data_IF_271628469684
#
_entry.id   IF_271628469684
#
_cell.length_a   1.000
_cell.length_b   1.000
_cell.length_c   1.000
_cell.angle_alpha   90.00
_cell.angle_beta   90.00
_cell.angle_gamma   90.00
#
_symmetry.space_group_name_H-M   'P 1'
#
loop_
_entity.id
_entity.type
_entity.pdbx_description
1 polymer ?
2 polymer ?
3 polymer ?
4 polymer ?
5 non-polymer ?
6 non-polymer ?
7 water ?
#
loop_
_entity_poly.entity_id
_entity_poly.type
_entity_poly.pdbx_seq_one_letter_code
_entity_poly.pdbx_strand_id
2 'polydeoxyribonucleotide' '(DC)(DG)(DC)(DT)(DA)(DG)(DT)(DA)(DC)(DT)(DC)(DA)(DT)' ?
3 'polydeoxyribonucleotide' '(DG)(DT)(DA)(DC)(DT)(DA)(DG)(DC)(DG)' ?
4 'polydeoxyribonucleotide' '(DC)(DT)(DA)' ?
#
# COMPACT_ATOMS: atom_id res chain seq x y z
N UNK A 2 6.33 1.80 3.50
CA UNK A 2 6.10 1.49 4.90
C UNK A 2 6.75 2.49 5.85
N UNK A 3 6.01 2.91 6.87
CA UNK A 3 6.56 3.79 7.90
C UNK A 3 7.25 2.96 8.97
N UNK A 4 8.57 2.99 8.97
CA UNK A 4 9.39 2.13 9.82
C UNK A 4 9.14 2.35 11.30
N UNK A 5 8.34 1.48 11.90
CA UNK A 5 8.12 1.48 13.34
C UNK A 5 6.83 2.15 13.79
N UNK A 6 5.94 2.44 12.86
CA UNK A 6 4.70 3.15 13.18
C UNK A 6 3.75 2.28 14.00
N UNK A 7 3.66 1.00 13.66
CA UNK A 7 2.74 0.08 14.33
C UNK A 7 3.10 -0.09 15.80
N UNK A 8 4.39 -0.10 16.10
CA UNK A 8 4.85 -0.24 17.47
C UNK A 8 4.73 1.11 18.19
N UNK A 9 4.72 2.18 17.42
CA UNK A 9 4.71 3.53 17.98
C UNK A 9 3.31 3.96 18.43
N UNK A 10 2.28 3.42 17.77
CA UNK A 10 0.91 3.77 18.12
C UNK A 10 0.11 2.52 18.52
N UNK A 11 0.79 1.57 19.14
CA UNK A 11 0.16 0.30 19.52
C UNK A 11 -0.97 0.46 20.54
N UNK A 12 -1.03 1.63 21.17
CA UNK A 12 -2.09 1.92 22.12
C UNK A 12 -3.41 2.26 21.43
N UNK A 13 -3.38 2.33 20.10
CA UNK A 13 -4.57 2.60 19.31
C UNK A 13 -5.09 1.31 18.66
N UNK A 14 -4.49 0.19 19.04
CA UNK A 14 -4.86 -1.10 18.48
C UNK A 14 -5.61 -1.98 19.47
N UNK A 15 -6.46 -2.85 18.94
CA UNK A 15 -7.17 -3.82 19.77
C UNK A 15 -7.37 -5.12 18.99
N UNK A 16 -7.20 -6.27 19.67
CA UNK A 16 -7.44 -7.57 19.05
C UNK A 16 -8.90 -7.75 18.67
N UNK A 17 -9.18 -8.06 17.41
CA UNK A 17 -10.55 -8.25 16.96
C UNK A 17 -10.71 -9.54 16.17
N UNK A 18 -11.95 -9.87 15.84
CA UNK A 18 -12.25 -10.92 14.88
C UNK A 18 -13.12 -10.32 13.80
N UNK A 19 -12.87 -10.70 12.54
CA UNK A 19 -13.50 -10.06 11.40
C UNK A 19 -15.02 -10.24 11.34
N UNK A 20 -15.56 -11.08 12.23
CA UNK A 20 -17.01 -11.21 12.37
C UNK A 20 -17.61 -9.87 12.77
N UNK A 21 -16.78 -9.00 13.34
CA UNK A 21 -17.12 -7.63 13.66
C UNK A 21 -17.69 -6.89 12.44
N UNK A 22 -17.18 -7.23 11.26
CA UNK A 22 -17.62 -6.59 10.03
C UNK A 22 -18.52 -7.51 9.21
N UNK A 23 -19.41 -8.24 9.87
CA UNK A 23 -20.38 -9.07 9.19
C UNK A 23 -21.48 -8.20 8.59
N UNK A 24 -21.74 -8.39 7.30
CA UNK A 24 -22.75 -7.60 6.61
C UNK A 24 -22.16 -6.33 6.02
N UNK A 25 -20.94 -6.00 6.41
CA UNK A 25 -20.26 -4.83 5.88
C UNK A 25 -19.23 -5.24 4.85
N UNK A 26 -18.65 -4.25 4.17
CA UNK A 26 -17.70 -4.51 3.10
C UNK A 26 -16.28 -4.08 3.47
N UNK A 27 -15.31 -4.96 3.24
CA UNK A 27 -13.91 -4.62 3.49
C UNK A 27 -13.06 -4.81 2.23
N UNK A 28 -12.02 -3.99 2.09
CA UNK A 28 -11.11 -4.10 0.96
C UNK A 28 -9.81 -4.78 1.39
N UNK A 29 -9.16 -5.46 0.45
CA UNK A 29 -7.99 -6.26 0.77
C UNK A 29 -6.74 -5.83 0.00
N UNK A 30 -5.64 -5.66 0.73
CA UNK A 30 -4.34 -5.43 0.10
C UNK A 30 -3.77 -6.78 -0.35
N UNK A 31 -4.29 -7.27 -1.47
CA UNK A 31 -4.07 -8.65 -1.91
C UNK A 31 -2.61 -9.02 -2.16
N UNK A 32 -1.77 -8.03 -2.44
CA UNK A 32 -0.36 -8.30 -2.73
C UNK A 32 0.40 -8.82 -1.50
N UNK A 33 -0.14 -8.55 -0.32
CA UNK A 33 0.42 -9.12 0.91
C UNK A 33 0.20 -10.63 0.92
N UNK A 34 -1.04 -11.04 0.66
CA UNK A 34 -1.39 -12.45 0.57
C UNK A 34 -0.65 -13.12 -0.57
N UNK A 35 -0.50 -12.42 -1.68
CA UNK A 35 0.24 -12.93 -2.83
C UNK A 35 1.70 -13.19 -2.47
N UNK A 36 2.31 -12.23 -1.80
CA UNK A 36 3.69 -12.38 -1.36
C UNK A 36 3.85 -13.52 -0.36
N UNK A 37 2.89 -13.65 0.54
CA UNK A 37 2.93 -14.73 1.53
C UNK A 37 2.83 -16.10 0.85
N UNK A 38 1.82 -16.26 0.01
CA UNK A 38 1.56 -17.53 -0.65
C UNK A 38 2.59 -17.92 -1.69
N UNK A 39 3.24 -16.93 -2.29
CA UNK A 39 4.26 -17.19 -3.31
C UNK A 39 5.46 -17.91 -2.73
N UNK A 40 5.71 -17.68 -1.43
CA UNK A 40 6.83 -18.28 -0.74
C UNK A 40 6.68 -19.79 -0.63
N UNK A 41 5.43 -20.26 -0.52
CA UNK A 41 5.12 -21.67 -0.43
C UNK A 41 5.59 -22.43 -1.67
N UNK A 42 5.76 -21.70 -2.77
CA UNK A 42 6.23 -22.30 -4.02
C UNK A 42 7.24 -21.39 -4.72
N UNK A 43 8.34 -21.11 -4.02
CA UNK A 43 9.37 -20.21 -4.55
C UNK A 43 10.31 -20.94 -5.51
N UNK A 44 10.51 -22.23 -5.27
CA UNK A 44 11.39 -23.04 -6.10
C UNK A 44 10.89 -23.10 -7.53
N UNK A 45 9.60 -23.37 -7.69
CA UNK A 45 9.00 -23.48 -9.02
C UNK A 45 8.98 -22.14 -9.75
N UNK A 46 8.76 -21.06 -9.00
CA UNK A 46 8.75 -19.72 -9.58
C UNK A 46 10.13 -19.31 -10.05
N UNK A 47 11.15 -19.65 -9.26
CA UNK A 47 12.53 -19.32 -9.60
C UNK A 47 13.02 -20.12 -10.81
N UNK A 48 12.59 -21.38 -10.88
CA UNK A 48 12.99 -22.27 -11.97
C UNK A 48 12.10 -22.05 -13.21
N UNK A 49 11.01 -21.32 -13.02
CA UNK A 49 10.08 -21.05 -14.12
C UNK A 49 9.00 -22.10 -14.24
N UNK A 50 9.06 -23.10 -13.37
CA UNK A 50 8.08 -24.18 -13.35
C UNK A 50 6.70 -23.66 -12.97
N UNK A 51 5.65 -24.23 -13.56
CA UNK A 51 4.26 -23.80 -13.27
C UNK A 51 3.82 -24.14 -11.85
N UNK A 52 3.09 -23.22 -11.22
CA UNK A 52 2.58 -23.44 -9.87
C UNK A 52 1.39 -22.53 -9.57
N UNK A 53 0.37 -23.09 -8.92
CA UNK A 53 -0.86 -22.36 -8.61
C UNK A 53 -1.23 -22.42 -7.13
N UNK A 54 -0.23 -22.61 -6.27
CA UNK A 54 -0.48 -22.76 -4.83
C UNK A 54 -0.92 -21.45 -4.17
N UNK A 55 -0.29 -20.35 -4.56
CA UNK A 55 -0.61 -19.04 -4.01
C UNK A 55 -2.06 -18.65 -4.28
N UNK A 56 -2.60 -19.14 -5.39
CA UNK A 56 -4.00 -18.93 -5.75
C UNK A 56 -4.91 -19.49 -4.66
N UNK A 57 -4.71 -20.76 -4.34
CA UNK A 57 -5.47 -21.41 -3.29
C UNK A 57 -5.21 -20.78 -1.93
N UNK A 58 -3.99 -20.30 -1.74
CA UNK A 58 -3.61 -19.64 -0.49
C UNK A 58 -4.45 -18.38 -0.28
N UNK A 59 -4.60 -17.59 -1.33
CA UNK A 59 -5.40 -16.37 -1.26
C UNK A 59 -6.89 -16.69 -1.14
N UNK A 60 -7.35 -17.64 -1.96
CA UNK A 60 -8.76 -18.03 -1.96
C UNK A 60 -9.18 -18.62 -0.61
N UNK A 61 -8.22 -19.14 0.13
CA UNK A 61 -8.48 -19.62 1.48
C UNK A 61 -8.93 -18.47 2.38
N UNK A 62 -8.16 -17.40 2.37
CA UNK A 62 -8.49 -16.19 3.11
C UNK A 62 -9.81 -15.60 2.64
N UNK A 63 -9.99 -15.55 1.32
CA UNK A 63 -11.22 -15.02 0.72
C UNK A 63 -12.45 -15.79 1.23
N UNK A 64 -12.38 -17.11 1.16
CA UNK A 64 -13.46 -17.96 1.64
C UNK A 64 -13.69 -17.80 3.14
N UNK A 65 -12.60 -17.61 3.88
CA UNK A 65 -12.69 -17.35 5.32
C UNK A 65 -13.51 -16.11 5.58
N UNK A 66 -13.26 -15.05 4.80
CA UNK A 66 -14.03 -13.82 4.92
C UNK A 66 -15.48 -14.06 4.53
N UNK A 67 -15.70 -14.81 3.45
CA UNK A 67 -17.04 -15.07 2.95
C UNK A 67 -17.89 -15.86 3.95
N UNK A 68 -17.25 -16.70 4.75
CA UNK A 68 -17.96 -17.53 5.72
C UNK A 68 -18.55 -16.71 6.85
N UNK A 69 -17.95 -15.55 7.13
CA UNK A 69 -18.44 -14.68 8.19
C UNK A 69 -19.36 -13.58 7.66
N UNK A 70 -19.95 -13.82 6.49
CA UNK A 70 -20.87 -12.88 5.90
C UNK A 70 -20.24 -11.55 5.52
N UNK A 71 -18.97 -11.61 5.14
CA UNK A 71 -18.24 -10.41 4.75
C UNK A 71 -18.04 -10.36 3.24
N UNK A 72 -18.20 -9.18 2.65
CA UNK A 72 -17.95 -9.00 1.23
C UNK A 72 -16.58 -8.37 1.01
N UNK A 73 -15.60 -9.18 0.58
CA UNK A 73 -14.23 -8.70 0.37
C UNK A 73 -14.01 -8.14 -1.03
N UNK A 74 -13.36 -6.98 -1.10
CA UNK A 74 -12.94 -6.43 -2.39
C UNK A 74 -11.43 -6.57 -2.54
N UNK A 75 -11.00 -7.50 -3.38
CA UNK A 75 -9.58 -7.72 -3.60
C UNK A 75 -8.99 -6.58 -4.44
N UNK A 76 -8.06 -5.84 -3.84
CA UNK A 76 -7.39 -4.74 -4.53
C UNK A 76 -5.94 -5.11 -4.84
N UNK A 77 -5.50 -4.80 -6.06
CA UNK A 77 -4.17 -5.18 -6.51
C UNK A 77 -3.35 -3.96 -6.90
N UNK A 78 -2.03 -4.07 -6.78
CA UNK A 78 -1.14 -3.01 -7.21
C UNK A 78 -1.08 -2.91 -8.73
N UNK A 79 -1.25 -1.69 -9.24
CA UNK A 79 -1.21 -1.46 -10.67
C UNK A 79 0.17 -1.06 -11.15
N UNK A 80 0.25 0.05 -11.88
CA UNK A 80 1.52 0.50 -12.46
C UNK A 80 2.46 1.07 -11.40
N UNK A 81 3.68 1.39 -11.83
CA UNK A 81 4.72 1.88 -10.92
C UNK A 81 4.57 3.37 -10.68
N UNK A 82 4.84 3.79 -9.45
CA UNK A 82 4.89 5.21 -9.11
C UNK A 82 6.28 5.76 -9.36
N UNK A 83 6.39 6.84 -10.15
CA UNK A 83 7.67 7.53 -10.33
C UNK A 83 8.24 8.02 -9.01
N UNK A 84 7.36 8.45 -8.11
CA UNK A 84 7.79 8.98 -6.82
C UNK A 84 8.28 7.88 -5.87
N UNK A 85 8.03 6.63 -6.25
CA UNK A 85 8.46 5.48 -5.45
C UNK A 85 9.48 4.64 -6.20
N UNK A 86 9.93 5.13 -7.36
CA UNK A 86 10.80 4.38 -8.25
C UNK A 86 12.12 3.96 -7.59
N UNK A 87 12.54 4.70 -6.56
CA UNK A 87 13.74 4.39 -5.81
C UNK A 87 13.63 3.02 -5.12
N UNK A 88 12.59 2.87 -4.30
CA UNK A 88 12.35 1.63 -3.58
C UNK A 88 12.08 0.48 -4.54
N UNK A 89 11.44 0.78 -5.66
CA UNK A 89 11.14 -0.22 -6.69
C UNK A 89 12.41 -0.75 -7.34
N UNK A 90 13.32 0.16 -7.69
CA UNK A 90 14.61 -0.22 -8.25
C UNK A 90 15.41 -1.02 -7.24
N UNK A 91 15.37 -0.58 -5.98
CA UNK A 91 16.07 -1.25 -4.89
C UNK A 91 15.60 -2.70 -4.74
N UNK A 92 14.28 -2.89 -4.67
CA UNK A 92 13.71 -4.22 -4.52
C UNK A 92 13.95 -5.09 -5.76
N UNK A 93 13.96 -4.46 -6.93
CA UNK A 93 14.24 -5.16 -8.18
C UNK A 93 15.66 -5.72 -8.16
N UNK A 94 16.63 -4.86 -7.85
CA UNK A 94 18.02 -5.26 -7.73
C UNK A 94 18.18 -6.35 -6.67
N UNK A 95 17.43 -6.21 -5.58
CA UNK A 95 17.47 -7.19 -4.49
C UNK A 95 17.03 -8.57 -4.97
N UNK A 96 15.85 -8.64 -5.57
CA UNK A 96 15.28 -9.89 -6.05
C UNK A 96 16.14 -10.52 -7.14
N UNK A 97 16.67 -9.70 -8.05
CA UNK A 97 17.54 -10.20 -9.11
C UNK A 97 18.83 -10.77 -8.54
N UNK A 98 19.41 -10.05 -7.58
CA UNK A 98 20.65 -10.48 -6.93
C UNK A 98 20.45 -11.81 -6.22
N UNK A 99 19.38 -11.91 -5.44
CA UNK A 99 19.05 -13.15 -4.75
C UNK A 99 18.70 -14.27 -5.73
N UNK A 100 18.25 -13.90 -6.91
CA UNK A 100 17.91 -14.89 -7.95
C UNK A 100 19.19 -15.49 -8.54
N UNK A 101 20.12 -14.62 -8.92
CA UNK A 101 21.40 -15.06 -9.47
C UNK A 101 22.21 -15.85 -8.45
N UNK A 102 22.23 -15.35 -7.22
CA UNK A 102 22.89 -16.04 -6.12
C UNK A 102 22.21 -17.38 -5.85
N UNK A 103 20.89 -17.41 -6.01
CA UNK A 103 20.13 -18.63 -5.83
C UNK A 103 20.47 -19.67 -6.88
N UNK A 104 20.65 -19.23 -8.12
CA UNK A 104 21.06 -20.11 -9.20
C UNK A 104 22.49 -20.62 -8.97
N UNK A 105 23.35 -19.74 -8.46
CA UNK A 105 24.73 -20.11 -8.16
C UNK A 105 24.77 -21.19 -7.08
N UNK A 106 24.03 -20.97 -5.99
CA UNK A 106 23.93 -21.95 -4.92
C UNK A 106 23.23 -23.22 -5.40
N UNK A 107 22.44 -23.08 -6.47
CA UNK A 107 21.78 -24.23 -7.07
C UNK A 107 22.79 -25.10 -7.80
N UNK A 108 23.73 -24.44 -8.49
CA UNK A 108 24.77 -25.18 -9.21
C UNK A 108 26.02 -25.37 -8.36
N UNK A 109 25.93 -25.08 -7.07
CA UNK A 109 27.02 -25.36 -6.14
C UNK A 109 26.66 -26.51 -5.21
N UNK A 110 25.38 -26.83 -5.12
CA UNK A 110 24.93 -27.93 -4.28
C UNK A 110 24.20 -27.46 -3.03
N UNK A 111 24.35 -26.19 -2.70
CA UNK A 111 23.68 -25.62 -1.52
C UNK A 111 22.16 -25.60 -1.74
N UNK A 112 21.45 -26.39 -0.93
CA UNK A 112 20.02 -26.57 -1.12
C UNK A 112 19.19 -25.51 -0.40
N UNK A 113 19.17 -25.57 0.93
CA UNK A 113 18.36 -24.67 1.74
C UNK A 113 18.73 -23.21 1.53
N UNK A 114 20.01 -22.97 1.23
CA UNK A 114 20.49 -21.63 0.96
C UNK A 114 19.89 -21.08 -0.33
N UNK A 115 19.94 -21.89 -1.39
CA UNK A 115 19.38 -21.51 -2.68
C UNK A 115 17.87 -21.32 -2.59
N UNK A 116 17.20 -22.19 -1.83
CA UNK A 116 15.77 -22.07 -1.60
C UNK A 116 15.43 -20.78 -0.86
N UNK A 117 16.26 -20.44 0.12
CA UNK A 117 16.10 -19.21 0.87
C UNK A 117 16.23 -18.00 -0.04
N UNK A 118 17.25 -18.03 -0.89
CA UNK A 118 17.45 -16.97 -1.88
C UNK A 118 16.24 -16.86 -2.81
N UNK A 119 15.69 -18.01 -3.20
CA UNK A 119 14.50 -18.04 -4.04
C UNK A 119 13.32 -17.39 -3.35
N UNK A 120 13.22 -17.62 -2.04
CA UNK A 120 12.20 -16.97 -1.22
C UNK A 120 12.41 -15.46 -1.23
N UNK A 121 13.68 -15.06 -1.19
CA UNK A 121 14.03 -13.64 -1.23
C UNK A 121 14.20 -13.12 -2.67
N UNK A 122 13.66 -13.86 -3.64
CA UNK A 122 13.79 -13.49 -5.05
C UNK A 122 12.45 -13.25 -5.73
N UNK A 123 11.37 -13.67 -5.08
CA UNK A 123 10.05 -13.66 -5.69
C UNK A 123 9.56 -12.28 -6.11
N UNK A 124 9.26 -12.13 -7.40
CA UNK A 124 8.69 -10.89 -7.92
C UNK A 124 7.25 -11.13 -8.37
N UNK A 125 6.30 -10.59 -7.62
CA UNK A 125 4.88 -10.79 -7.90
C UNK A 125 4.47 -10.08 -9.18
N UNK A 126 4.20 -10.86 -10.22
CA UNK A 126 3.80 -10.31 -11.52
C UNK A 126 2.29 -10.15 -11.60
N UNK A 127 1.82 -9.50 -12.66
CA UNK A 127 0.40 -9.30 -12.86
C UNK A 127 -0.29 -10.58 -13.32
N UNK A 128 0.50 -11.54 -13.80
CA UNK A 128 -0.04 -12.81 -14.26
C UNK A 128 -0.59 -13.62 -13.09
N UNK A 129 0.20 -13.73 -12.03
CA UNK A 129 -0.21 -14.39 -10.80
C UNK A 129 -1.44 -13.70 -10.22
N UNK A 130 -1.35 -12.37 -10.15
CA UNK A 130 -2.43 -11.55 -9.63
C UNK A 130 -3.71 -11.76 -10.42
N UNK A 131 -3.57 -12.00 -11.72
CA UNK A 131 -4.73 -12.21 -12.57
C UNK A 131 -5.28 -13.62 -12.39
N UNK A 132 -4.41 -14.57 -12.07
CA UNK A 132 -4.85 -15.92 -11.69
C UNK A 132 -5.76 -15.80 -10.48
N UNK A 133 -5.28 -15.07 -9.47
CA UNK A 133 -6.08 -14.81 -8.27
C UNK A 133 -7.38 -14.06 -8.61
N UNK A 134 -7.30 -13.11 -9.54
CA UNK A 134 -8.46 -12.32 -9.95
C UNK A 134 -9.55 -13.20 -10.58
N UNK A 135 -9.17 -14.08 -11.49
CA UNK A 135 -10.12 -15.00 -12.10
C UNK A 135 -10.69 -15.95 -11.06
N UNK A 136 -9.80 -16.53 -10.25
CA UNK A 136 -10.22 -17.47 -9.21
C UNK A 136 -11.20 -16.84 -8.24
N UNK A 137 -11.05 -15.53 -7.99
CA UNK A 137 -11.91 -14.82 -7.06
C UNK A 137 -13.23 -14.42 -7.71
N UNK A 138 -13.17 -13.89 -8.92
CA UNK A 138 -14.36 -13.43 -9.63
C UNK A 138 -15.25 -14.60 -10.01
N UNK A 139 -14.67 -15.80 -10.06
CA UNK A 139 -15.45 -17.01 -10.34
C UNK A 139 -16.46 -17.27 -9.22
N UNK A 140 -16.15 -16.77 -8.03
CA UNK A 140 -17.00 -16.97 -6.87
C UNK A 140 -17.68 -15.68 -6.42
N UNK A 141 -17.82 -14.74 -7.35
CA UNK A 141 -18.56 -13.51 -7.11
C UNK A 141 -17.82 -12.47 -6.29
N UNK A 142 -16.51 -12.64 -6.13
CA UNK A 142 -15.71 -11.70 -5.37
C UNK A 142 -15.17 -10.58 -6.26
N UNK A 143 -15.56 -9.35 -5.95
CA UNK A 143 -15.13 -8.18 -6.72
C UNK A 143 -13.61 -7.97 -6.62
N UNK A 144 -13.00 -7.66 -7.75
CA UNK A 144 -11.58 -7.36 -7.80
C UNK A 144 -11.33 -6.01 -8.45
N UNK A 145 -10.26 -5.34 -8.04
CA UNK A 145 -9.93 -4.03 -8.57
C UNK A 145 -8.42 -3.84 -8.62
N UNK A 146 -7.90 -3.53 -9.81
CA UNK A 146 -6.49 -3.21 -9.95
C UNK A 146 -6.31 -1.70 -9.94
N UNK A 147 -5.59 -1.20 -8.94
CA UNK A 147 -5.32 0.23 -8.83
C UNK A 147 -4.56 0.73 -10.05
N UNK A 148 -4.67 2.03 -10.36
CA UNK A 148 -3.83 2.57 -11.43
C UNK A 148 -2.36 2.55 -11.02
N UNK A 149 -2.10 2.69 -9.72
CA UNK A 149 -0.73 2.67 -9.21
C UNK A 149 -0.63 1.86 -7.92
N UNK A 150 -0.24 2.51 -6.82
CA UNK A 150 -0.13 1.80 -5.56
C UNK A 150 -1.49 1.38 -5.03
N UNK A 151 -1.58 0.14 -4.55
CA UNK A 151 -2.82 -0.36 -3.97
C UNK A 151 -3.19 0.41 -2.71
N UNK A 152 -2.19 0.95 -2.03
CA UNK A 152 -2.39 1.73 -0.82
C UNK A 152 -3.39 2.87 -1.02
N UNK A 153 -3.13 3.70 -2.03
CA UNK A 153 -3.98 4.84 -2.34
C UNK A 153 -5.39 4.43 -2.72
N UNK A 154 -5.50 3.36 -3.52
CA UNK A 154 -6.80 2.84 -3.95
C UNK A 154 -7.63 2.39 -2.76
N UNK A 155 -7.01 1.61 -1.88
CA UNK A 155 -7.65 1.17 -0.64
C UNK A 155 -8.09 2.35 0.19
N UNK A 156 -7.21 3.34 0.32
CA UNK A 156 -7.50 4.55 1.08
C UNK A 156 -8.73 5.26 0.52
N UNK A 157 -8.83 5.31 -0.80
CA UNK A 157 -9.98 5.95 -1.43
C UNK A 157 -11.25 5.16 -1.17
N UNK A 158 -11.19 3.85 -1.35
CA UNK A 158 -12.35 2.98 -1.14
C UNK A 158 -12.86 3.11 0.30
N UNK A 159 -11.93 3.29 1.24
CA UNK A 159 -12.30 3.45 2.64
C UNK A 159 -12.86 4.83 2.93
N UNK A 160 -12.30 5.86 2.29
CA UNK A 160 -12.76 7.23 2.47
C UNK A 160 -14.08 7.50 1.76
N UNK A 161 -14.34 6.74 0.68
CA UNK A 161 -15.55 6.94 -0.10
C UNK A 161 -16.74 6.23 0.55
N UNK A 162 -16.49 5.49 1.62
CA UNK A 162 -17.52 4.77 2.32
C UNK A 162 -17.90 3.47 1.61
N UNK A 163 -17.15 3.14 0.57
CA UNK A 163 -17.39 1.91 -0.18
C UNK A 163 -17.01 0.70 0.66
N UNK A 164 -15.93 0.81 1.41
CA UNK A 164 -15.55 -0.23 2.36
C UNK A 164 -15.37 0.39 3.75
N UNK A 165 -15.63 -0.40 4.79
CA UNK A 165 -15.59 0.11 6.16
C UNK A 165 -14.27 -0.22 6.86
N UNK A 166 -13.49 -1.11 6.25
CA UNK A 166 -12.20 -1.48 6.82
C UNK A 166 -11.24 -1.99 5.75
N UNK A 167 -9.95 -1.78 5.97
CA UNK A 167 -8.92 -2.25 5.06
C UNK A 167 -8.11 -3.37 5.69
N UNK A 168 -8.00 -4.50 4.98
CA UNK A 168 -7.18 -5.62 5.44
C UNK A 168 -5.80 -5.57 4.80
N UNK A 169 -4.78 -5.29 5.61
CA UNK A 169 -3.42 -5.13 5.10
C UNK A 169 -2.37 -5.42 6.17
N UNK A 170 -1.11 -5.31 5.78
CA UNK A 170 0.00 -5.45 6.71
C UNK A 170 0.82 -4.16 6.74
N UNK A 171 0.53 -3.27 5.79
CA UNK A 171 1.30 -2.05 5.61
C UNK A 171 0.74 -0.91 6.45
N UNK A 172 1.63 -0.25 7.21
CA UNK A 172 1.24 0.86 8.08
C UNK A 172 0.93 2.14 7.29
N UNK A 173 1.42 2.22 6.06
CA UNK A 173 1.19 3.38 5.18
C UNK A 173 -0.29 3.71 5.06
N UNK A 174 -1.13 2.69 5.11
CA UNK A 174 -2.57 2.86 5.01
C UNK A 174 -3.09 3.86 6.03
N UNK A 175 -2.47 3.91 7.20
CA UNK A 175 -2.82 4.89 8.22
C UNK A 175 -2.40 6.30 7.78
N UNK A 176 -1.23 6.41 7.17
CA UNK A 176 -0.72 7.69 6.69
C UNK A 176 -1.54 8.22 5.52
N UNK A 177 -2.20 7.33 4.80
CA UNK A 177 -3.05 7.71 3.69
C UNK A 177 -4.41 8.19 4.19
N UNK A 178 -4.65 8.04 5.49
CA UNK A 178 -5.87 8.52 6.10
C UNK A 178 -7.01 7.52 6.12
N UNK A 179 -6.68 6.24 6.23
CA UNK A 179 -7.71 5.21 6.37
C UNK A 179 -8.38 5.28 7.74
N UNK A 180 -9.66 4.94 7.78
CA UNK A 180 -10.42 4.98 9.03
C UNK A 180 -10.13 3.77 9.88
N UNK A 181 -10.33 2.57 9.33
CA UNK A 181 -10.11 1.34 10.06
C UNK A 181 -9.19 0.39 9.28
N UNK A 182 -8.15 -0.08 9.96
CA UNK A 182 -7.15 -0.94 9.33
C UNK A 182 -6.95 -2.23 10.13
N UNK A 183 -7.18 -3.37 9.49
CA UNK A 183 -7.02 -4.66 10.14
C UNK A 183 -5.67 -5.28 9.77
N UNK A 184 -4.76 -5.33 10.74
CA UNK A 184 -3.41 -5.85 10.52
C UNK A 184 -3.25 -7.25 11.09
N UNK A 185 -2.16 -7.90 10.72
CA UNK A 185 -1.74 -9.18 11.30
C UNK A 185 -2.82 -10.27 11.23
N UNK A 186 -3.78 -10.14 10.32
CA UNK A 186 -4.90 -11.08 10.27
C UNK A 186 -4.47 -12.45 9.80
N UNK A 187 -4.86 -13.48 10.55
CA UNK A 187 -4.56 -14.86 10.17
C UNK A 187 -5.67 -15.47 9.32
N UNK A 188 -5.53 -16.75 8.99
CA UNK A 188 -6.47 -17.43 8.11
C UNK A 188 -7.75 -17.85 8.83
N UNK A 189 -7.92 -17.39 10.07
CA UNK A 189 -9.09 -17.75 10.85
C UNK A 189 -10.00 -16.54 11.05
N UNK A 190 -9.41 -15.35 10.99
CA UNK A 190 -10.16 -14.12 11.14
C UNK A 190 -9.68 -13.29 12.32
N UNK A 191 -8.55 -13.69 12.91
CA UNK A 191 -7.98 -12.96 14.04
C UNK A 191 -6.90 -11.99 13.60
N UNK A 192 -7.07 -10.72 13.94
CA UNK A 192 -6.09 -9.70 13.61
C UNK A 192 -6.16 -8.49 14.53
N UNK A 193 -5.21 -7.58 14.37
CA UNK A 193 -5.16 -6.36 15.16
C UNK A 193 -5.72 -5.19 14.37
N UNK A 194 -6.73 -4.54 14.94
CA UNK A 194 -7.37 -3.39 14.28
C UNK A 194 -6.93 -2.06 14.88
N UNK A 195 -6.47 -1.16 14.02
CA UNK A 195 -6.17 0.20 14.43
C UNK A 195 -7.20 1.17 13.88
N UNK A 196 -7.87 1.89 14.77
CA UNK A 196 -8.89 2.86 14.37
C UNK A 196 -8.30 4.27 14.42
N UNK A 197 -8.67 5.10 13.43
CA UNK A 197 -8.15 6.46 13.35
C UNK A 197 -8.58 7.30 14.54
N UNK A 198 -9.86 7.19 14.90
CA UNK A 198 -10.41 7.95 16.02
C UNK A 198 -9.70 7.60 17.32
N UNK A 199 -9.20 6.37 17.40
CA UNK A 199 -8.52 5.89 18.59
C UNK A 199 -7.06 6.34 18.67
N UNK A 200 -6.61 7.10 17.67
CA UNK A 200 -5.25 7.63 17.68
C UNK A 200 -5.04 8.58 18.87
N UNK A 201 -6.15 9.10 19.40
CA UNK A 201 -6.10 9.96 20.56
C UNK A 201 -5.72 9.22 21.83
N UNK A 202 -5.83 7.90 21.79
CA UNK A 202 -5.46 7.08 22.94
C UNK A 202 -3.94 6.97 23.07
N UNK A 203 -3.23 7.43 22.04
CA UNK A 203 -1.77 7.39 22.04
C UNK A 203 -1.18 8.64 22.67
N UNK A 204 -0.72 8.50 23.92
CA UNK A 204 -0.12 9.60 24.66
C UNK A 204 1.08 10.20 23.94
N UNK A 205 1.82 9.35 23.23
CA UNK A 205 3.03 9.77 22.52
C UNK A 205 2.75 10.77 21.42
N UNK A 206 1.60 10.65 20.77
CA UNK A 206 1.25 11.50 19.64
C UNK A 206 1.05 12.96 20.06
N UNK A 207 0.31 13.18 21.14
CA UNK A 207 -0.03 14.52 21.57
C UNK A 207 -1.19 15.06 20.76
N UNK A 208 -1.01 16.24 20.15
CA UNK A 208 -2.03 16.82 19.29
C UNK A 208 -1.80 16.43 17.83
N UNK A 209 -0.89 15.49 17.60
CA UNK A 209 -0.60 15.00 16.27
C UNK A 209 -1.45 13.76 15.97
N UNK A 210 -2.77 13.94 16.00
CA UNK A 210 -3.70 12.87 15.70
C UNK A 210 -4.57 13.24 14.51
N UNK A 211 -4.50 14.51 14.11
CA UNK A 211 -5.19 14.96 12.91
C UNK A 211 -4.53 14.36 11.66
N UNK A 212 -5.32 14.15 10.62
CA UNK A 212 -4.83 13.49 9.40
C UNK A 212 -3.63 14.21 8.79
N UNK A 213 -3.70 15.54 8.74
CA UNK A 213 -2.64 16.34 8.16
C UNK A 213 -1.33 16.22 8.95
N UNK A 214 -1.40 16.49 10.25
CA UNK A 214 -0.24 16.40 11.12
C UNK A 214 0.32 14.98 11.14
N UNK A 215 -0.56 13.99 11.14
CA UNK A 215 -0.13 12.59 11.15
C UNK A 215 0.63 12.27 9.87
N UNK A 216 0.13 12.80 8.75
CA UNK A 216 0.79 12.63 7.46
C UNK A 216 2.18 13.27 7.49
N UNK A 217 2.25 14.50 7.96
CA UNK A 217 3.51 15.22 8.07
C UNK A 217 4.51 14.44 8.91
N UNK A 218 4.01 13.83 9.99
CA UNK A 218 4.85 13.04 10.88
C UNK A 218 5.40 11.81 10.18
N UNK A 219 4.51 11.07 9.52
CA UNK A 219 4.90 9.85 8.82
C UNK A 219 5.93 10.15 7.74
N UNK A 220 5.75 11.26 7.03
CA UNK A 220 6.70 11.66 6.00
C UNK A 220 8.05 12.05 6.62
N UNK A 221 8.01 12.87 7.65
CA UNK A 221 9.23 13.34 8.32
C UNK A 221 10.02 12.20 8.94
N UNK A 222 9.34 11.15 9.37
CA UNK A 222 10.01 10.00 9.96
C UNK A 222 10.75 9.18 8.91
N UNK A 223 10.29 9.27 7.67
CA UNK A 223 10.89 8.51 6.58
C UNK A 223 9.87 7.60 5.93
N UNK A 224 9.52 7.91 4.69
CA UNK A 224 8.54 7.10 3.95
C UNK A 224 9.16 6.52 2.68
N UNK A 225 8.31 5.97 1.83
CA UNK A 225 8.76 5.36 0.58
C UNK A 225 9.03 6.40 -0.50
N UNK A 226 8.49 7.59 -0.31
CA UNK A 226 8.62 8.66 -1.29
C UNK A 226 9.79 9.59 -0.95
N UNK A 227 10.23 9.55 0.30
CA UNK A 227 11.28 10.44 0.77
C UNK A 227 11.97 9.88 2.01
N UNK A 228 13.30 9.72 1.92
CA UNK A 228 14.08 9.30 3.07
C UNK A 228 14.13 10.41 4.10
N UNK A 229 14.18 10.05 5.38
CA UNK A 229 14.23 11.04 6.44
C UNK A 229 15.64 11.59 6.60
N UNK A 230 15.73 12.81 7.14
CA UNK A 230 17.01 13.38 7.51
C UNK A 230 17.64 12.51 8.59
N UNK A 231 18.95 12.33 8.51
CA UNK A 231 19.66 11.44 9.45
C UNK A 231 19.49 11.90 10.89
N UNK A 232 18.94 11.01 11.72
CA UNK A 232 18.71 11.31 13.12
C UNK A 232 17.26 11.63 13.41
N UNK A 233 16.42 11.57 12.38
CA UNK A 233 15.00 11.89 12.54
C UNK A 233 14.13 10.65 12.38
N UNK A 234 13.51 10.24 13.48
CA UNK A 234 12.58 9.13 13.47
C UNK A 234 11.18 9.61 13.79
N UNK A 235 10.35 8.72 14.33
CA UNK A 235 8.96 9.05 14.66
C UNK A 235 8.86 9.97 15.86
N UNK A 236 9.65 9.70 16.90
CA UNK A 236 9.58 10.46 18.14
C UNK A 236 9.96 11.93 17.96
N UNK A 237 11.08 12.17 17.29
CA UNK A 237 11.57 13.54 17.10
C UNK A 237 10.70 14.33 16.12
N UNK A 238 10.18 13.65 15.10
CA UNK A 238 9.28 14.29 14.15
C UNK A 238 7.98 14.68 14.83
N UNK A 239 7.45 13.75 15.61
CA UNK A 239 6.24 14.00 16.39
C UNK A 239 6.47 15.13 17.38
N UNK A 240 7.69 15.20 17.92
CA UNK A 240 8.08 16.27 18.83
C UNK A 240 8.05 17.62 18.12
N UNK A 241 8.66 17.66 16.94
CA UNK A 241 8.67 18.87 16.10
C UNK A 241 7.24 19.34 15.83
N UNK A 242 6.38 18.42 15.42
CA UNK A 242 5.00 18.77 15.10
C UNK A 242 4.19 19.20 16.33
N UNK A 243 4.50 18.63 17.48
CA UNK A 243 3.85 19.04 18.72
C UNK A 243 4.24 20.46 19.09
N UNK A 244 5.54 20.74 19.05
CA UNK A 244 6.07 22.02 19.48
C UNK A 244 5.96 23.11 18.43
N UNK A 245 5.02 22.96 17.51
CA UNK A 245 4.85 23.94 16.44
C UNK A 245 3.49 24.63 16.48
N UNK A 246 3.51 25.94 16.64
CA UNK A 246 2.29 26.74 16.57
C UNK A 246 2.12 27.36 15.19
N UNK A 247 2.47 26.59 14.16
CA UNK A 247 2.47 27.09 12.79
C UNK A 247 1.90 26.06 11.81
N UNK A 248 0.80 26.42 11.13
CA UNK A 248 0.17 25.53 10.14
C UNK A 248 1.02 25.36 8.88
N UNK A 249 1.82 26.36 8.54
CA UNK A 249 2.71 26.29 7.39
C UNK A 249 3.87 25.33 7.69
N UNK A 250 3.81 24.15 7.08
CA UNK A 250 4.75 23.08 7.41
C UNK A 250 6.18 23.40 6.99
N UNK A 251 6.33 24.12 5.88
CA UNK A 251 7.65 24.41 5.31
C UNK A 251 8.57 25.17 6.29
N UNK A 252 8.05 26.26 6.85
CA UNK A 252 8.79 27.05 7.82
C UNK A 252 9.24 26.18 8.99
N UNK A 253 8.39 25.25 9.39
CA UNK A 253 8.69 24.33 10.47
C UNK A 253 9.83 23.38 10.08
N UNK A 254 9.75 22.85 8.86
CA UNK A 254 10.81 22.01 8.31
C UNK A 254 12.15 22.73 8.35
N UNK A 255 12.13 24.00 7.97
CA UNK A 255 13.34 24.82 8.02
C UNK A 255 13.81 25.06 9.45
N UNK A 256 12.87 25.20 10.37
CA UNK A 256 13.20 25.47 11.78
C UNK A 256 13.31 24.18 12.61
N UNK A 257 13.48 23.05 11.94
CA UNK A 257 13.62 21.76 12.62
C UNK A 257 14.73 21.77 13.68
N UNK A 258 15.81 22.51 13.40
CA UNK A 258 16.91 22.62 14.34
C UNK A 258 16.49 23.37 15.58
N UNK A 259 15.62 24.36 15.40
CA UNK A 259 15.10 25.14 16.52
C UNK A 259 14.14 24.32 17.36
N UNK A 260 13.23 23.61 16.70
CA UNK A 260 12.21 22.83 17.41
C UNK A 260 12.79 21.62 18.13
N UNK A 261 14.01 21.21 17.76
CA UNK A 261 14.64 20.04 18.35
C UNK A 261 15.88 20.36 19.18
N UNK A 262 16.36 21.59 19.06
CA UNK A 262 17.62 22.01 19.68
C UNK A 262 18.75 21.07 19.28
N UNK A 263 18.70 20.59 18.04
CA UNK A 263 19.66 19.62 17.55
C UNK A 263 20.60 20.26 16.53
N UNK A 264 20.42 21.56 16.31
CA UNK A 264 21.25 22.33 15.39
C UNK A 264 21.26 21.73 13.99
N UNK A 265 20.08 21.38 13.50
CA UNK A 265 19.94 20.71 12.20
C UNK A 265 19.84 21.71 11.06
N UNK A 266 20.59 21.46 9.99
CA UNK A 266 20.53 22.28 8.78
C UNK A 266 19.93 21.47 7.64
N UNK A 267 18.76 21.90 7.16
CA UNK A 267 18.05 21.18 6.11
C UNK A 267 18.50 21.60 4.72
N UNK A 268 18.80 20.62 3.86
CA UNK A 268 19.11 20.87 2.45
C UNK A 268 17.90 21.45 1.72
N UNK A 269 18.15 22.19 0.63
CA UNK A 269 17.07 22.81 -0.12
C UNK A 269 16.31 21.76 -0.93
N UNK A 270 16.96 20.65 -1.22
CA UNK A 270 16.34 19.56 -1.96
C UNK A 270 15.28 18.85 -1.12
N UNK A 271 15.54 18.75 0.18
CA UNK A 271 14.66 18.02 1.08
C UNK A 271 13.29 18.69 1.21
N UNK A 272 13.26 20.01 1.06
CA UNK A 272 12.01 20.76 1.11
C UNK A 272 11.10 20.35 -0.03
N UNK A 273 11.63 20.41 -1.25
CA UNK A 273 10.90 19.98 -2.43
C UNK A 273 10.53 18.51 -2.37
N UNK A 274 11.43 17.69 -1.84
CA UNK A 274 11.15 16.27 -1.65
C UNK A 274 9.97 16.05 -0.71
N UNK A 275 9.88 16.91 0.30
CA UNK A 275 8.77 16.86 1.25
C UNK A 275 7.47 17.27 0.58
N UNK A 276 7.51 18.36 -0.18
CA UNK A 276 6.35 18.82 -0.94
C UNK A 276 5.84 17.71 -1.84
N UNK A 277 6.76 17.05 -2.53
CA UNK A 277 6.43 15.97 -3.44
C UNK A 277 5.86 14.76 -2.71
N UNK A 278 6.42 14.44 -1.55
CA UNK A 278 5.94 13.31 -0.76
C UNK A 278 4.50 13.55 -0.28
N UNK A 279 4.27 14.74 0.27
CA UNK A 279 2.95 15.13 0.74
C UNK A 279 1.93 15.13 -0.40
N UNK A 280 2.32 15.71 -1.53
CA UNK A 280 1.48 15.73 -2.72
C UNK A 280 1.21 14.32 -3.26
N UNK A 281 2.13 13.40 -3.01
CA UNK A 281 1.95 12.01 -3.43
C UNK A 281 0.95 11.31 -2.52
N UNK A 282 1.10 11.50 -1.22
CA UNK A 282 0.13 10.96 -0.26
C UNK A 282 -1.27 11.51 -0.50
N UNK A 283 -1.36 12.79 -0.85
CA UNK A 283 -2.65 13.45 -1.02
C UNK A 283 -3.31 13.19 -2.37
N UNK A 284 -2.54 13.30 -3.44
CA UNK A 284 -3.12 13.40 -4.78
C UNK A 284 -2.75 12.26 -5.72
N UNK A 285 -2.32 11.12 -5.17
CA UNK A 285 -2.00 9.98 -6.01
C UNK A 285 -3.26 9.46 -6.71
N UNK A 286 -3.13 9.13 -7.99
CA UNK A 286 -4.27 8.72 -8.80
C UNK A 286 -4.88 7.42 -8.33
N UNK A 287 -6.20 7.41 -8.24
CA UNK A 287 -6.94 6.19 -7.92
C UNK A 287 -8.07 6.02 -8.93
N UNK A 288 -8.72 4.86 -8.92
CA UNK A 288 -9.80 4.62 -9.86
C UNK A 288 -11.15 4.57 -9.16
N UNK A 289 -12.07 5.44 -9.59
CA UNK A 289 -13.44 5.43 -9.09
C UNK A 289 -14.18 4.25 -9.70
N UNK A 290 -14.61 3.29 -8.85
CA UNK A 290 -15.34 2.12 -9.36
C UNK A 290 -16.73 2.47 -9.85
N UNK A 291 -17.29 3.56 -9.32
CA UNK A 291 -18.66 3.95 -9.65
C UNK A 291 -18.71 4.81 -10.92
N UNK A 292 -18.03 5.95 -10.90
CA UNK A 292 -18.05 6.87 -12.03
C UNK A 292 -17.09 6.44 -13.14
N UNK A 293 -16.25 5.45 -12.82
CA UNK A 293 -15.30 4.89 -13.79
C UNK A 293 -14.39 5.95 -14.41
N UNK A 294 -13.57 6.58 -13.57
CA UNK A 294 -12.65 7.61 -14.05
C UNK A 294 -11.45 7.77 -13.10
N UNK A 295 -10.35 8.28 -13.63
CA UNK A 295 -9.15 8.53 -12.83
C UNK A 295 -9.27 9.83 -12.05
N UNK A 296 -9.31 9.71 -10.73
CA UNK A 296 -9.35 10.88 -9.85
C UNK A 296 -8.20 10.82 -8.86
N UNK A 297 -7.78 11.98 -8.33
CA UNK A 297 -6.78 11.95 -7.25
C UNK A 297 -7.38 11.38 -5.97
N UNK A 298 -6.53 10.89 -5.08
CA UNK A 298 -6.99 10.31 -3.82
C UNK A 298 -7.88 11.30 -3.07
N UNK A 299 -7.38 12.51 -2.87
CA UNK A 299 -8.17 13.60 -2.32
C UNK A 299 -8.38 14.65 -3.39
N UNK A 300 -9.49 15.39 -3.30
CA UNK A 300 -9.78 16.46 -4.25
C UNK A 300 -8.69 17.52 -4.22
N UNK A 301 -8.34 18.05 -5.38
CA UNK A 301 -7.29 19.06 -5.47
C UNK A 301 -7.66 20.32 -4.72
N UNK A 302 -6.77 20.77 -3.84
CA UNK A 302 -6.95 22.06 -3.18
C UNK A 302 -6.58 23.17 -4.15
N UNK A 303 -6.91 24.42 -3.79
CA UNK A 303 -6.71 25.54 -4.69
C UNK A 303 -5.26 26.01 -4.74
N UNK A 304 -4.42 25.43 -3.88
CA UNK A 304 -3.03 25.85 -3.78
C UNK A 304 -2.08 24.84 -4.42
N UNK A 305 -2.60 24.05 -5.35
CA UNK A 305 -1.77 23.05 -6.04
C UNK A 305 -2.13 22.97 -7.52
N UNK A 306 -1.11 22.84 -8.37
CA UNK A 306 -1.31 22.70 -9.80
C UNK A 306 -1.07 21.26 -10.24
N UNK A 307 -2.15 20.54 -10.58
CA UNK A 307 -2.12 19.12 -10.97
C UNK A 307 -1.14 18.82 -12.10
N UNK A 308 -0.80 19.85 -12.88
CA UNK A 308 0.13 19.71 -13.99
C UNK A 308 1.53 19.30 -13.51
N UNK A 309 1.85 19.69 -12.28
CA UNK A 309 3.18 19.45 -11.73
C UNK A 309 3.26 18.16 -10.92
N UNK A 310 2.19 17.38 -10.91
CA UNK A 310 2.12 16.19 -10.09
C UNK A 310 2.17 14.89 -10.89
N UNK A 311 3.11 14.81 -11.82
CA UNK A 311 3.26 13.61 -12.66
C UNK A 311 3.84 12.46 -11.84
N UNK A 312 4.66 12.80 -10.86
CA UNK A 312 5.29 11.79 -10.01
C UNK A 312 4.26 11.09 -9.14
N UNK A 313 3.12 11.73 -8.92
CA UNK A 313 2.02 11.12 -8.18
C UNK A 313 1.16 10.26 -9.09
N UNK A 314 1.67 9.97 -10.29
CA UNK A 314 0.96 9.16 -11.26
C UNK A 314 0.39 9.99 -12.38
N UNK A 315 0.68 9.58 -13.62
CA UNK A 315 0.18 10.29 -14.79
C UNK A 315 -1.16 9.75 -15.24
N UNK A 316 -1.97 10.62 -15.83
CA UNK A 316 -3.30 10.23 -16.29
C UNK A 316 -3.28 9.46 -17.62
N UNK A 317 -4.25 8.57 -17.77
CA UNK A 317 -4.52 7.94 -19.05
C UNK A 317 -6.02 8.05 -19.32
N UNK A 318 -6.44 7.68 -20.52
CA UNK A 318 -7.86 7.71 -20.86
C UNK A 318 -8.60 6.73 -19.96
N UNK A 319 -9.83 7.08 -19.59
CA UNK A 319 -10.59 6.30 -18.62
C UNK A 319 -10.95 4.91 -19.13
N UNK A 320 -10.90 4.72 -20.45
CA UNK A 320 -11.10 3.40 -21.04
C UNK A 320 -9.97 2.47 -20.61
N UNK A 321 -8.75 2.95 -20.82
CA UNK A 321 -7.54 2.23 -20.42
C UNK A 321 -7.51 2.01 -18.92
N UNK A 322 -7.91 3.04 -18.17
CA UNK A 322 -7.94 2.98 -16.72
C UNK A 322 -8.91 1.90 -16.24
N UNK A 323 -10.07 1.83 -16.89
CA UNK A 323 -11.07 0.82 -16.57
C UNK A 323 -10.57 -0.59 -16.91
N UNK A 324 -10.00 -0.74 -18.10
CA UNK A 324 -9.48 -2.04 -18.52
C UNK A 324 -8.34 -2.53 -17.63
N UNK A 325 -7.57 -1.58 -17.10
CA UNK A 325 -6.53 -1.90 -16.13
C UNK A 325 -7.19 -2.34 -14.81
N UNK A 326 -8.17 -1.56 -14.37
CA UNK A 326 -8.86 -1.83 -13.11
C UNK A 326 -9.52 -3.21 -13.09
N UNK A 327 -10.03 -3.64 -14.24
CA UNK A 327 -10.69 -4.94 -14.35
C UNK A 327 -9.67 -6.08 -14.40
N UNK A 328 -8.41 -5.73 -14.66
CA UNK A 328 -7.34 -6.71 -14.75
C UNK A 328 -7.17 -7.28 -16.14
N UNK A 329 -7.88 -6.69 -17.11
CA UNK A 329 -7.80 -7.14 -18.49
C UNK A 329 -6.49 -6.74 -19.15
N UNK A 330 -6.05 -5.52 -18.88
CA UNK A 330 -4.80 -5.02 -19.46
C UNK A 330 -3.62 -5.29 -18.53
N UNK A 331 -2.60 -5.96 -19.06
CA UNK A 331 -1.42 -6.29 -18.27
C UNK A 331 -0.71 -5.02 -17.79
N UNK A 332 -0.34 -5.03 -16.51
CA UNK A 332 0.32 -3.87 -15.90
C UNK A 332 1.66 -3.58 -16.55
N UNK A 333 2.40 -4.63 -16.89
CA UNK A 333 3.73 -4.50 -17.44
C UNK A 333 3.76 -4.29 -18.95
N UNK A 334 3.20 -5.26 -19.68
CA UNK A 334 3.27 -5.25 -21.14
C UNK A 334 2.25 -4.32 -21.78
N UNK A 335 1.24 -3.93 -21.00
CA UNK A 335 0.16 -3.04 -21.45
C UNK A 335 -0.65 -3.66 -22.60
N UNK A 336 -0.50 -4.97 -22.80
CA UNK A 336 -1.28 -5.68 -23.79
C UNK A 336 -2.47 -6.39 -23.14
N UNK A 337 -3.53 -6.61 -23.91
CA UNK A 337 -4.72 -7.27 -23.38
C UNK A 337 -4.48 -8.74 -23.13
N UNK A 338 -4.80 -9.18 -21.92
CA UNK A 338 -4.62 -10.58 -21.53
C UNK A 338 -5.97 -11.23 -21.26
N UNK A 339 -6.98 -10.41 -20.99
CA UNK A 339 -8.33 -10.91 -20.74
C UNK A 339 -9.37 -9.98 -21.38
N UNK A 340 -10.60 -10.45 -21.48
CA UNK A 340 -11.67 -9.67 -22.10
C UNK A 340 -12.93 -9.64 -21.21
N UNK A 341 -12.73 -9.70 -19.91
CA UNK A 341 -13.84 -9.69 -18.96
C UNK A 341 -14.61 -8.38 -19.04
N UNK A 342 -15.94 -8.47 -18.94
CA UNK A 342 -16.80 -7.30 -18.97
C UNK A 342 -17.86 -7.39 -17.87
N UNK A 343 -17.86 -6.44 -16.93
CA UNK A 343 -18.80 -6.42 -15.82
C UNK A 343 -20.23 -6.05 -16.26
N UNK A 344 -20.42 -5.85 -17.56
CA UNK A 344 -21.73 -5.50 -18.09
C UNK A 344 -22.34 -6.67 -18.86
N UNK A 345 -21.53 -7.32 -19.67
CA UNK A 345 -22.00 -8.42 -20.51
C UNK A 345 -22.35 -9.66 -19.69
N UNK A 346 -21.35 -10.18 -18.97
CA UNK A 346 -21.56 -11.38 -18.16
C UNK A 346 -21.12 -11.14 -16.71
N UNK A 355 -20.40 -3.93 -7.22
CA UNK A 355 -19.42 -2.95 -7.65
C UNK A 355 -19.65 -2.57 -9.11
N UNK A 356 -19.08 -1.43 -9.51
CA UNK A 356 -19.24 -0.88 -10.86
C UNK A 356 -20.71 -0.65 -11.21
N UNK A 357 -21.48 -0.19 -10.23
CA UNK A 357 -22.90 0.07 -10.43
C UNK A 357 -23.35 1.29 -9.62
#
# INVERSE_FOLDING_TARGET
MGIQGLLQFIKEASEPIHVRKYKGQVVAVDTYCWLHKGAIACAEKLAKGEPTDRYVGFCMKFVNMLLSHGIKPILVFDGCTLPSKKEVERSRRERRQANLLKGKQLLREGKVSEARECFTRSINITHAMAHKVIKAARSQGVDCLVAPYEADAQLAYLNKAGIVQAIITEDSDLLAFGCKKVILKMDQFGNGLEIDQARLGMCRQLGDVFTEEKFRYMCILSGCDYLSSLRGIGLAKACKVLRLANNPDIVKVIKKIGHYLKMNITVPEDYINGFIRANNTFLYQLVFDPIKRKLIPLNAYEDDVDPETLSYAGQYVDDSIALQIALGNKDINTFEQIDDYNPDTAMPAHSRENLYFQ
#
